data_IF_466957424354
#
_entry.id   IF_466957424354
#
_cell.length_a   1.000
_cell.length_b   1.000
_cell.length_c   1.000
_cell.angle_alpha   90.00
_cell.angle_beta   90.00
_cell.angle_gamma   90.00
#
_symmetry.space_group_name_H-M   'P 1'
#
loop_
_entity.id
_entity.type
_entity.pdbx_description
1 polymer ?
#
# COMPACT_ATOMS: atom_id res chain seq x y z
N UNK A 1 -7.64 11.61 15.89
CA UNK A 1 -8.56 10.58 16.45
C UNK A 1 -9.63 11.61 17.13
N UNK A 2 -9.27 12.80 18.03
CA UNK A 2 -9.94 13.68 18.28
C UNK A 2 -10.92 14.16 17.29
N UNK A 3 -10.44 14.48 15.94
CA UNK A 3 -11.30 15.16 15.34
C UNK A 3 -12.52 13.71 14.75
N UNK A 4 -12.07 12.35 14.68
CA UNK A 4 -13.32 11.84 14.05
C UNK A 4 -14.13 10.95 14.97
N UNK A 5 -13.58 11.14 16.41
CA UNK A 5 -14.67 10.73 17.51
C UNK A 5 -15.73 11.70 17.74
N UNK A 6 -15.74 12.75 17.72
CA UNK A 6 -16.00 14.29 17.27
C UNK A 6 -17.42 13.87 16.15
N UNK A 7 -17.00 13.21 15.32
CA UNK A 7 -17.97 12.91 13.87
C UNK A 7 -18.39 12.16 14.10
N UNK A 8 -17.87 11.05 14.69
CA UNK A 8 -18.99 9.32 15.02
C UNK A 8 -19.74 9.65 16.14
N UNK A 9 -19.55 10.75 16.81
CA UNK A 9 -20.54 11.41 18.40
C UNK A 9 -21.56 12.60 17.48
N UNK A 10 -21.41 12.51 16.47
CA UNK A 10 -22.27 14.35 16.16
C UNK A 10 -23.87 13.94 16.03
N UNK A 11 -23.85 12.54 15.46
CA UNK A 11 -25.16 12.54 15.31
C UNK A 11 -25.45 12.12 13.66
N UNK A 12 -24.51 12.11 12.58
CA UNK A 12 -24.62 12.70 10.98
C UNK A 12 -23.45 11.67 10.92
N UNK A 13 -23.42 11.23 9.65
CA UNK A 13 -22.74 10.42 9.13
C UNK A 13 -21.25 10.73 8.55
N UNK A 14 -20.19 10.39 9.54
CA UNK A 14 -19.12 10.69 9.22
C UNK A 14 -18.65 10.07 7.39
N UNK A 15 -18.12 11.02 6.39
CA UNK A 15 -17.12 10.28 5.76
C UNK A 15 -15.44 11.57 5.39
N UNK A 16 -14.40 10.60 6.11
CA UNK A 16 -13.36 11.26 6.35
C UNK A 16 -12.25 10.57 5.66
N UNK A 17 -11.63 11.37 5.19
CA UNK A 17 -10.06 10.81 4.55
C UNK A 17 -9.20 11.50 5.70
N UNK A 18 -8.45 9.99 6.04
CA UNK A 18 -7.29 10.02 6.90
C UNK A 18 -6.09 9.85 5.61
N UNK A 19 -5.06 11.23 5.87
CA UNK A 19 -3.59 11.16 4.70
C UNK A 19 -2.92 10.69 6.10
N UNK A 20 -1.82 10.55 5.70
CA UNK A 20 -0.47 10.10 6.12
C UNK A 20 0.65 9.49 5.08
N UNK A 21 1.90 9.61 5.41
CA UNK A 21 3.01 9.05 5.30
C UNK A 21 2.87 7.08 5.30
N UNK A 22 3.31 6.16 4.70
CA UNK A 22 3.70 5.12 4.60
C UNK A 22 4.42 4.78 6.11
N UNK A 23 3.63 4.31 7.05
CA UNK A 23 4.02 3.80 8.58
C UNK A 23 3.61 5.17 10.02
N UNK A 24 3.02 6.27 8.54
CA UNK A 24 2.54 7.42 9.82
C UNK A 24 1.79 6.58 11.16
N UNK A 25 1.20 5.83 11.72
CA UNK A 25 0.39 4.95 12.50
C UNK A 25 -0.93 5.11 11.81
N UNK A 26 -1.40 5.23 10.51
CA UNK A 26 -3.15 4.99 10.10
C UNK A 26 -3.53 3.56 10.27
N UNK A 27 -2.89 2.80 10.57
CA UNK A 27 -3.82 1.31 10.62
C UNK A 27 -3.75 1.57 12.10
N UNK A 28 -3.27 2.30 13.21
CA UNK A 28 -3.26 2.67 14.70
C UNK A 28 -4.43 2.98 15.26
N UNK A 29 -4.83 4.27 13.98
CA UNK A 29 -5.78 5.05 13.87
C UNK A 29 -7.14 4.19 13.49
N UNK A 30 -7.28 3.43 12.59
CA UNK A 30 -7.98 2.74 12.08
C UNK A 30 -8.46 1.72 13.14
N UNK A 31 -7.86 1.05 13.61
CA UNK A 31 -7.89 0.11 15.25
C UNK A 31 -8.65 1.18 16.37
N UNK A 32 -8.24 2.14 16.71
CA UNK A 32 -8.64 2.83 17.79
C UNK A 32 -10.19 3.25 17.27
N UNK A 33 -10.43 3.35 16.05
CA UNK A 33 -11.74 3.78 15.68
C UNK A 33 -13.01 2.15 15.50
N UNK A 34 -11.96 1.24 15.17
CA UNK A 34 -12.72 -0.04 15.08
C UNK A 34 -13.38 -0.09 16.77
N UNK A 35 -12.13 -0.11 17.44
CA UNK A 35 -12.83 -0.39 19.08
C UNK A 35 -14.24 1.03 19.68
N UNK A 36 -13.90 1.80 19.02
CA UNK A 36 -15.35 3.14 19.93
C UNK A 36 -16.39 2.60 18.95
N UNK A 37 -16.19 2.05 17.80
CA UNK A 37 -17.57 1.15 17.12
C UNK A 37 -17.76 0.05 17.95
N UNK A 38 -17.19 -0.60 18.17
CA UNK A 38 -17.30 -1.98 18.85
C UNK A 38 -17.86 -1.44 20.34
N UNK A 39 -17.44 -0.89 20.79
CA UNK A 39 -17.76 -0.74 22.78
C UNK A 39 -19.20 -0.20 22.14
N UNK A 40 -19.70 0.97 21.18
CA UNK A 40 -20.94 1.33 20.93
C UNK A 40 -21.93 0.22 20.65
N UNK A 41 -21.50 -1.12 20.50
CA UNK A 41 -22.82 -2.43 20.11
C UNK A 41 -22.50 -2.61 18.54
N UNK A 42 -21.30 -1.83 17.36
CA UNK A 42 -21.73 -1.79 16.76
C UNK A 42 -20.14 -3.00 15.67
N UNK A 43 -20.80 -3.71 14.62
CA UNK A 43 -18.99 -4.26 13.76
C UNK A 43 -18.63 -2.99 12.84
N UNK A 44 -17.56 -3.55 12.72
CA UNK A 44 -16.51 -2.46 12.04
C UNK A 44 -16.06 -3.55 10.28
N UNK A 45 -15.82 -2.92 9.00
CA UNK A 45 -14.76 -3.46 8.51
C UNK A 45 -13.68 -3.01 8.02
N UNK A 46 -12.86 -3.52 7.19
CA UNK A 46 -11.72 -2.98 6.76
C UNK A 46 -11.98 -3.89 5.10
N UNK A 47 -11.89 -2.79 4.39
CA UNK A 47 -11.34 -2.97 3.08
C UNK A 47 -10.36 -2.79 2.63
N UNK A 48 -9.47 -3.86 2.34
CA UNK A 48 -8.14 -3.50 1.41
C UNK A 48 -8.16 -4.11 0.19
N UNK A 49 -7.37 -3.09 -0.94
CA UNK A 49 -7.17 -3.15 -2.12
C UNK A 49 -6.66 -4.49 -2.38
N UNK A 50 -5.39 -5.09 -1.89
CA UNK A 50 -5.32 -7.02 -2.35
C UNK A 50 -5.23 -7.84 -1.29
N UNK A 51 -5.31 -9.23 -1.29
CA UNK A 51 -5.31 -9.94 -0.69
C UNK A 51 -4.41 -9.87 0.10
N UNK A 52 -2.47 -9.71 -0.37
CA UNK A 52 -1.79 -9.44 0.50
C UNK A 52 -1.88 -8.38 1.74
N UNK A 53 -2.03 -7.42 1.51
CA UNK A 53 -2.57 -6.10 2.42
C UNK A 53 -3.78 -6.27 3.08
N UNK A 54 -4.83 -7.06 2.69
CA UNK A 54 -5.78 -7.65 3.90
C UNK A 54 -5.34 -8.84 4.51
N UNK A 55 -4.34 -9.92 4.62
CA UNK A 55 -3.57 -10.87 5.22
C UNK A 55 -2.91 -9.84 6.24
N UNK A 56 -2.26 -8.85 5.64
CA UNK A 56 -1.18 -8.06 6.39
C UNK A 56 -1.80 -7.07 7.69
N UNK A 57 -2.96 -6.41 7.33
CA UNK A 57 -3.96 -6.13 8.61
C UNK A 57 -4.73 -7.01 8.95
N UNK A 58 -5.34 -8.12 8.71
CA UNK A 58 -5.56 -8.93 9.64
C UNK A 58 -4.55 -9.95 10.72
N UNK A 59 -3.40 -10.31 10.39
CA UNK A 59 -2.75 -10.54 11.23
C UNK A 59 -1.60 -9.23 12.05
N UNK A 60 -1.69 -8.28 11.82
CA UNK A 60 -1.34 -7.13 12.58
C UNK A 60 -1.96 -7.03 14.04
N UNK A 61 -3.71 -6.88 13.19
CA UNK A 61 -4.94 -6.17 13.93
C UNK A 61 -5.08 -7.49 15.14
N UNK A 62 -4.73 -8.67 14.92
CA UNK A 62 -5.14 -9.95 15.81
C UNK A 62 -4.30 -9.82 16.82
N UNK A 63 -2.82 -9.84 16.13
CA UNK A 63 -1.86 -9.65 17.23
C UNK A 63 -2.13 -8.60 17.97
N UNK A 64 -2.59 -6.95 17.71
CA UNK A 64 -2.95 -6.17 18.83
C UNK A 64 -3.77 -6.31 19.61
N UNK A 65 -4.90 -7.65 19.26
CA UNK A 65 -5.66 -7.21 19.99
C UNK A 65 -6.09 -8.35 20.43
N UNK A 66 -5.18 -9.55 20.61
CA UNK A 66 -5.29 -10.74 20.94
C UNK A 66 -5.37 -11.25 22.67
N UNK A 67 -5.20 -9.87 23.14
CA UNK A 67 -5.69 -9.70 24.53
C UNK A 67 -7.28 -9.51 25.00
N UNK A 68 -8.13 -9.17 24.05
CA UNK A 68 -9.06 -8.65 24.05
C UNK A 68 -10.02 -9.79 23.60
N UNK A 69 -11.12 -9.82 23.85
CA UNK A 69 -12.21 -11.00 23.64
C UNK A 69 -13.19 -10.56 22.47
N UNK A 70 -12.59 -10.41 20.82
CA UNK A 70 -12.44 -9.75 19.82
C UNK A 70 -12.55 -10.97 18.81
N UNK A 71 -13.53 -11.35 18.30
CA UNK A 71 -13.45 -11.76 17.23
C UNK A 71 -13.28 -11.12 15.55
N UNK A 72 -12.45 -11.19 15.35
CA UNK A 72 -11.67 -10.79 14.04
C UNK A 72 -11.75 -11.81 12.94
N UNK A 73 -12.29 -11.85 11.94
CA UNK A 73 -12.03 -12.33 10.77
C UNK A 73 -11.46 -11.96 9.04
N UNK A 74 -10.82 -12.80 8.13
CA UNK A 74 -10.59 -12.43 6.84
C UNK A 74 -11.77 -12.91 5.97
N UNK A 75 -11.75 -12.06 4.65
CA UNK A 75 -12.65 -12.50 3.55
C UNK A 75 -12.24 -12.29 2.38
N UNK A 76 -11.51 -13.24 1.65
CA UNK A 76 -10.88 -12.87 0.38
C UNK A 76 -11.27 -13.47 -1.00
N UNK A 77 -11.08 -13.29 -1.98
CA UNK A 77 -11.22 -14.36 -3.02
C UNK A 77 -11.11 -15.50 -2.65
N UNK A 78 -9.90 -15.69 -2.11
CA UNK A 78 -9.37 -17.55 -1.91
C UNK A 78 -9.68 -18.06 -0.84
N UNK A 79 -10.97 -17.33 -0.03
CA UNK A 79 -11.07 -18.06 1.40
C UNK A 79 -11.98 -19.29 0.67
N UNK A 80 -11.75 -19.98 0.99
CA UNK A 80 -12.35 -21.73 1.08
C UNK A 80 -14.26 -21.64 1.60
N UNK A 81 -14.70 -22.18 0.69
CA UNK A 81 -16.45 -21.85 0.77
C UNK A 81 -17.00 -22.35 2.47
N UNK A 82 -16.09 -23.46 2.71
CA UNK A 82 -17.08 -23.50 4.13
C UNK A 82 -16.95 -22.61 5.13
N UNK A 83 -15.53 -21.82 5.22
CA UNK A 83 -15.33 -20.80 6.26
C UNK A 83 -15.90 -19.69 5.66
N UNK A 84 -16.09 -19.38 4.66
CA UNK A 84 -17.32 -18.22 3.89
C UNK A 84 -18.57 -18.37 4.58
N UNK A 85 -18.94 -19.51 4.23
CA UNK A 85 -20.65 -19.26 5.35
C UNK A 85 -20.51 -19.32 6.18
N UNK A 86 -19.58 -20.09 7.61
CA UNK A 86 -19.26 -19.82 9.12
C UNK A 86 -19.17 -18.06 8.97
N UNK A 87 -18.34 -17.09 8.01
CA UNK A 87 -18.56 -15.88 8.18
C UNK A 87 -19.45 -15.64 8.23
N UNK A 88 -20.17 -15.60 6.94
CA UNK A 88 -21.77 -14.47 6.64
C UNK A 88 -22.44 -14.92 7.46
N UNK A 89 -22.98 -16.63 8.71
CA UNK A 89 -23.87 -16.52 9.11
C UNK A 89 -23.56 -15.77 10.71
N UNK A 90 -21.99 -16.03 10.51
CA UNK A 90 -21.24 -14.86 12.54
C UNK A 90 -21.86 -13.73 12.16
N UNK A 91 -21.55 -12.94 10.78
CA UNK A 91 -21.63 -11.75 10.14
C UNK A 91 -22.96 -11.30 10.65
N UNK A 92 -23.96 -12.12 10.17
CA UNK A 92 -25.85 -12.07 10.67
C UNK A 92 -26.37 -11.64 12.09
N UNK A 93 -25.21 -12.80 12.64
CA UNK A 93 -25.68 -13.30 14.07
C UNK A 93 -25.22 -12.09 14.98
N UNK A 94 -24.33 -11.21 14.47
CA UNK A 94 -23.20 -10.35 15.39
C UNK A 94 -22.08 -10.68 16.20
N UNK A 95 -21.86 -11.65 15.73
CA UNK A 95 -20.77 -12.83 16.12
C UNK A 95 -19.02 -12.07 15.69
N UNK A 96 -18.85 -12.07 14.73
CA UNK A 96 -17.98 -11.22 14.50
C UNK A 96 -17.88 -9.71 14.61
N UNK A 97 -16.67 -9.11 15.68
CA UNK A 97 -16.72 -7.46 15.24
C UNK A 97 -15.91 -7.04 14.16
N UNK A 98 -14.93 -7.83 13.49
CA UNK A 98 -14.37 -6.93 12.77
C UNK A 98 -14.13 -7.80 11.68
N UNK A 99 -14.79 -7.48 10.15
CA UNK A 99 -14.24 -8.29 9.11
C UNK A 99 -13.20 -7.64 8.11
N UNK A 100 -12.18 -8.28 8.09
CA UNK A 100 -11.27 -7.66 7.06
C UNK A 100 -11.54 -8.10 5.77
N UNK A 101 -11.33 -7.68 4.54
CA UNK A 101 -11.33 -8.30 3.25
C UNK A 101 -10.92 -7.71 1.70
N UNK A 102 -10.92 -7.81 0.83
CA UNK A 102 -11.13 -7.50 -0.45
C UNK A 102 -12.16 -6.88 -0.71
N UNK A 103 -12.31 -6.58 -2.20
CA UNK A 103 -13.43 -6.81 -2.85
C UNK A 103 -14.97 -7.34 -2.62
N UNK A 104 -14.48 -8.58 -1.96
CA UNK A 104 -14.97 -9.53 -1.56
C UNK A 104 -16.42 -8.99 -0.90
N UNK A 105 -15.77 -8.37 0.48
CA UNK A 105 -16.48 -7.22 1.38
C UNK A 105 -17.84 -6.72 0.81
N UNK A 106 -18.06 -6.54 -0.78
CA UNK A 106 -18.87 -5.28 -1.17
C UNK A 106 -20.19 -7.41 -2.13
N UNK A 107 -19.68 -8.02 -1.68
CA UNK A 107 -21.08 -8.97 -2.82
C UNK A 107 -22.27 -8.93 -1.37
N UNK A 108 -23.14 -9.06 -2.47
CA UNK A 108 -24.46 -9.11 -1.94
C UNK A 108 -25.18 -9.78 -0.91
N UNK A 109 -24.22 -11.16 -0.40
CA UNK A 109 -24.54 -11.97 0.29
C UNK A 109 -23.76 -12.00 1.88
N UNK A 110 -22.47 -10.99 1.76
CA UNK A 110 -22.11 -10.14 2.83
C UNK A 110 -22.74 -9.27 3.78
N UNK A 111 -23.37 -9.71 4.58
CA UNK A 111 -24.37 -8.75 5.33
C UNK A 111 -23.77 -8.83 6.74
N UNK A 112 -24.14 -7.84 7.48
CA UNK A 112 -24.01 -7.32 8.73
C UNK A 112 -25.02 -7.13 9.65
N UNK A 113 -25.32 -7.88 10.94
CA UNK A 113 -26.01 -7.36 11.66
C UNK A 113 -26.70 -6.30 12.27
N UNK A 114 -25.06 -5.25 12.40
CA UNK A 114 -24.84 -3.68 12.79
C UNK A 114 -23.73 -3.27 12.37
N UNK A 115 -23.63 -2.72 11.00
CA UNK A 115 -22.45 -2.72 10.57
C UNK A 115 -22.24 -0.67 11.16
N UNK A 116 -21.26 -0.46 11.68
CA UNK A 116 -21.23 1.46 12.23
C UNK A 116 -20.20 1.97 11.54
N UNK A 117 -19.00 0.96 10.90
CA UNK A 117 -17.72 1.90 10.50
C UNK A 117 -17.28 0.84 9.47
N UNK A 118 -16.94 1.59 8.51
CA UNK A 118 -16.41 0.97 7.46
C UNK A 118 -14.87 2.09 7.01
N UNK A 119 -13.89 0.99 6.67
CA UNK A 119 -12.40 1.72 6.63
C UNK A 119 -12.21 1.03 5.69
N UNK A 120 -11.65 2.16 4.42
CA UNK A 120 -11.22 1.69 3.05
C UNK A 120 -9.72 2.03 3.07
N UNK A 121 -9.14 1.44 2.92
CA UNK A 121 -7.72 1.56 2.32
C UNK A 121 -7.21 1.77 1.04
N UNK A 122 -6.19 2.42 0.81
CA UNK A 122 -5.62 3.25 -0.31
C UNK A 122 -6.90 3.14 -1.32
N UNK A 123 -7.59 4.18 -0.87
CA UNK A 123 -9.10 4.24 -2.40
C UNK A 123 -8.84 4.47 -3.51
N UNK A 124 -7.41 5.44 -3.80
CA UNK A 124 -6.99 5.34 -5.26
C UNK A 124 -7.66 3.79 -6.43
N UNK A 125 -7.47 3.06 -5.72
CA UNK A 125 -8.07 1.74 -6.42
C UNK A 125 -9.35 1.26 -6.46
N UNK A 126 -10.23 2.19 -5.61
CA UNK A 126 -11.98 1.70 -5.48
C UNK A 126 -12.48 3.04 -6.07
N UNK A 127 -13.54 2.98 -6.90
CA UNK A 127 -14.36 3.34 -7.58
C UNK A 127 -15.58 4.21 -6.64
N UNK A 128 -16.35 5.14 -6.73
CA UNK A 128 -17.48 5.96 -6.29
C UNK A 128 -18.29 5.22 -5.81
N UNK A 129 -19.04 3.84 -7.27
CA UNK A 129 -19.62 3.11 -6.96
C UNK A 129 -19.53 1.76 -6.09
N UNK A 130 -18.51 1.70 -5.81
CA UNK A 130 -18.00 0.43 -4.87
C UNK A 130 -17.89 1.14 -3.36
N UNK A 131 -18.08 2.44 -3.20
CA UNK A 131 -18.34 3.12 -1.93
C UNK A 131 -19.90 2.84 -1.54
N UNK A 132 -20.40 2.90 -2.43
CA UNK A 132 -22.19 3.00 -2.65
C UNK A 132 -22.58 1.83 -2.21
N UNK A 133 -22.01 0.99 -2.50
CA UNK A 133 -22.19 -0.87 -1.79
C UNK A 133 -22.15 -0.80 -0.16
N UNK A 134 -20.76 -0.45 -0.16
CA UNK A 134 -20.49 -0.33 1.27
C UNK A 134 -22.13 0.61 2.26
N UNK A 135 -22.11 1.38 1.77
CA UNK A 135 -23.65 2.46 2.68
C UNK A 135 -25.07 1.59 2.69
N UNK A 136 -24.97 0.85 1.59
CA UNK A 136 -26.24 -0.44 1.67
C UNK A 136 -26.00 -1.40 2.51
N UNK A 137 -24.67 -1.36 3.17
CA UNK A 137 -24.77 -2.86 4.75
C UNK A 137 -25.50 -2.70 5.42
N UNK A 138 -26.24 -1.76 5.45
CA UNK A 138 -26.97 -1.61 7.12
C UNK A 138 -27.80 -0.10 6.30
N UNK A 139 -29.12 -0.87 7.37
CA UNK A 139 -29.91 -0.05 7.18
C UNK A 139 -29.81 1.87 7.31
N UNK A 140 -29.24 1.98 8.46
CA UNK A 140 -28.29 3.54 8.33
C UNK A 140 -26.94 3.31 7.92
N UNK A 141 -26.42 4.19 6.83
CA UNK A 141 -25.21 4.10 6.34
C UNK A 141 -23.97 3.87 7.10
N UNK A 142 -23.05 3.38 7.88
CA UNK A 142 -21.76 3.29 8.58
C UNK A 142 -21.23 4.21 8.56
N UNK A 143 -20.45 4.94 9.56
CA UNK A 143 -19.73 5.43 9.15
C UNK A 143 -18.78 4.99 8.13
N UNK A 144 -18.04 6.27 7.61
CA UNK A 144 -16.87 6.13 6.41
C UNK A 144 -15.45 6.57 7.04
N UNK A 145 -13.97 5.85 6.73
CA UNK A 145 -12.63 6.02 7.34
C UNK A 145 -11.94 5.58 6.43
N UNK A 146 -11.73 6.72 5.38
CA UNK A 146 -10.55 6.50 3.96
C UNK A 146 -9.12 6.45 4.33
N UNK A 147 -8.07 5.68 4.31
CA UNK A 147 -6.68 6.06 4.40
C UNK A 147 -6.22 6.04 3.10
N UNK A 148 -5.45 7.10 2.88
CA UNK A 148 -4.43 6.80 1.88
C UNK A 148 -2.88 7.37 2.77
N UNK A 149 -1.42 7.12 1.57
CA UNK A 149 -0.69 7.64 1.89
C UNK A 149 -0.08 8.14 1.16
N UNK A 150 -0.75 8.49 -0.26
CA UNK A 150 -0.34 9.50 -1.19
C UNK A 150 -0.77 10.99 -0.45
N UNK A 151 0.31 11.52 -0.59
CA UNK A 151 -0.60 13.28 -0.47
C UNK A 151 -1.35 14.19 -1.42
N UNK A 152 -2.99 14.06 -1.07
CA UNK A 152 -3.52 14.55 -1.99
C UNK A 152 -4.20 16.36 -1.65
N UNK A 153 -3.68 17.21 -2.23
CA UNK A 153 -3.92 18.57 -2.26
C UNK A 153 -5.56 18.59 -1.23
N UNK A 154 -6.16 19.44 -0.21
CA UNK A 154 -7.40 19.21 0.87
C UNK A 154 -8.34 19.59 -0.85
N UNK A 155 -7.65 20.81 -1.49
CA UNK A 155 -9.13 21.15 -2.86
C UNK A 155 -8.92 19.94 -3.88
N UNK A 156 -8.05 19.25 -3.99
CA UNK A 156 -8.45 17.89 -4.91
C UNK A 156 -8.60 16.84 -4.12
N UNK A 157 -8.60 16.64 -3.21
CA UNK A 157 -9.79 15.66 -2.44
C UNK A 157 -10.98 16.01 -2.65
N UNK A 158 -11.43 17.33 -2.10
CA UNK A 158 -12.91 17.63 -2.27
C UNK A 158 -13.74 17.58 -3.58
N UNK A 159 -12.72 17.75 -4.48
CA UNK A 159 -12.67 18.06 -5.87
C UNK A 159 -13.76 16.40 -6.64
N UNK A 160 -12.36 15.41 -6.19
CA UNK A 160 -12.71 14.14 -6.34
C UNK A 160 -13.60 13.18 -5.47
N UNK A 161 -13.60 13.58 -4.10
CA UNK A 161 -14.43 12.84 -3.27
C UNK A 161 -15.76 12.92 -2.90
N UNK A 162 -16.15 14.56 -3.40
CA UNK A 162 -17.18 15.43 -2.71
C UNK A 162 -16.79 16.33 -0.93
N UNK A 163 -17.74 15.59 -0.12
CA UNK A 163 -17.95 16.35 1.21
C UNK A 163 -16.88 15.35 2.11
N UNK A 164 -15.78 14.98 1.73
CA UNK A 164 -14.78 14.86 2.63
C UNK A 164 -14.09 15.21 3.66
N UNK A 165 -14.37 15.10 5.07
CA UNK A 165 -13.60 15.84 6.03
C UNK A 165 -12.29 15.38 5.61
N UNK A 166 -10.97 16.28 6.14
CA UNK A 166 -9.63 15.54 5.61
C UNK A 166 -8.87 15.55 7.22
N UNK A 167 -8.36 14.78 7.73
CA UNK A 167 -7.48 14.61 8.76
C UNK A 167 -5.56 13.89 8.40
N UNK A 168 -4.77 15.19 8.41
CA UNK A 168 -3.28 14.52 8.09
C UNK A 168 -2.64 13.97 9.29
N UNK A 169 -2.07 12.79 8.98
CA UNK A 169 -0.94 12.68 9.97
C UNK A 169 0.21 13.20 9.51
N UNK A 170 0.72 14.35 10.06
CA UNK A 170 2.10 14.89 9.28
C UNK A 170 3.66 14.95 10.06
N UNK A 171 3.32 13.78 11.27
CA UNK A 171 4.56 13.48 11.42
C UNK A 171 4.82 12.52 10.88
N UNK A 172 6.56 12.20 10.87
CA UNK A 172 7.20 11.00 10.49
C UNK A 172 7.18 10.02 11.81
N UNK A 173 6.72 8.61 11.37
CA UNK A 173 6.91 7.77 12.73
C UNK A 173 8.38 7.81 13.32
N UNK A 174 9.00 7.58 14.70
CA UNK A 174 10.28 7.87 15.21
C UNK A 174 11.30 6.81 14.80
N UNK A 175 12.32 7.43 14.17
CA UNK A 175 13.56 6.65 14.39
C UNK A 175 13.46 6.75 12.55
N UNK A 176 12.11 7.16 11.86
CA UNK A 176 12.14 7.45 10.24
C UNK A 176 13.26 8.94 9.73
N UNK A 177 14.15 8.01 8.93
CA UNK A 177 15.03 8.97 8.20
C UNK A 177 14.55 9.41 7.33
N UNK A 178 14.80 10.64 6.37
CA UNK A 178 13.84 11.58 4.99
C UNK A 178 15.09 10.64 4.52
N UNK A 179 14.26 10.25 3.40
CA UNK A 179 14.68 9.67 1.65
C UNK A 179 15.16 10.38 1.41
N UNK A 180 16.78 10.47 0.80
CA UNK A 180 17.58 11.64 -0.21
C UNK A 180 17.33 10.63 -1.65
N UNK A 181 16.26 12.02 -2.30
CA UNK A 181 15.66 11.57 -3.89
C UNK A 181 16.98 12.53 -4.37
N UNK A 182 17.78 11.71 -5.46
CA UNK A 182 18.69 11.96 -6.44
C UNK A 182 17.91 11.73 -7.78
N UNK A 183 18.30 11.93 -8.54
CA UNK A 183 18.28 11.99 -9.70
C UNK A 183 19.75 11.53 -10.96
N UNK A 184 19.42 10.55 -12.07
CA UNK A 184 20.62 10.40 -12.89
C UNK A 184 20.32 9.79 -14.35
N UNK A 185 21.31 9.99 -15.12
CA UNK A 185 20.99 9.78 -16.17
C UNK A 185 21.64 8.28 -16.90
N UNK A 186 20.64 7.95 -18.07
CA UNK A 186 21.36 6.64 -18.29
C UNK A 186 22.90 6.27 -18.73
N UNK A 187 23.58 7.49 -19.13
CA UNK A 187 25.01 7.79 -18.83
C UNK A 187 26.17 7.42 -17.88
N UNK A 188 25.03 7.42 -16.07
CA UNK A 188 26.04 7.30 -15.38
C UNK A 188 25.73 5.72 -14.67
N UNK A 189 24.55 4.54 -15.60
CA UNK A 189 23.96 3.35 -15.05
C UNK A 189 25.30 2.52 -14.32
N UNK A 190 26.03 2.85 -14.79
CA UNK A 190 27.61 2.07 -14.12
C UNK A 190 27.98 2.48 -12.91
N UNK A 191 27.99 4.07 -12.63
CA UNK A 191 28.26 4.25 -11.54
C UNK A 191 26.78 4.00 -10.13
N UNK A 192 25.86 3.88 -11.01
CA UNK A 192 24.53 3.49 -10.30
C UNK A 192 24.32 1.61 -9.95
N UNK A 193 24.84 1.29 -10.67
CA UNK A 193 25.39 -0.07 -10.50
C UNK A 193 26.34 -0.47 -9.31
N UNK A 194 27.78 0.41 -9.02
CA UNK A 194 28.12 0.77 -8.20
C UNK A 194 28.01 0.80 -6.75
N UNK A 195 27.18 1.40 -6.98
CA UNK A 195 26.37 2.09 -5.62
C UNK A 195 25.68 1.15 -4.77
N UNK A 196 24.47 0.36 -5.81
CA UNK A 196 23.89 -0.96 -5.48
C UNK A 196 24.57 -2.17 -4.56
N UNK A 197 25.53 -2.04 -5.30
CA UNK A 197 27.23 -2.89 -4.97
C UNK A 197 27.10 -3.07 -3.56
N UNK A 198 27.87 -1.52 -3.05
CA UNK A 198 28.68 -1.13 -2.30
C UNK A 198 27.33 -1.17 -1.21
N UNK A 199 25.83 -0.49 -1.75
CA UNK A 199 24.83 -0.95 -0.54
C UNK A 199 24.08 -1.97 0.32
N UNK A 200 24.33 -3.58 -0.75
CA UNK A 200 23.85 -4.89 -0.45
C UNK A 200 25.36 -5.11 0.41
N UNK A 201 26.60 -4.62 0.25
CA UNK A 201 27.78 -5.32 0.78
C UNK A 201 27.54 -4.47 2.07
N UNK A 202 26.66 -3.92 2.45
CA UNK A 202 26.14 -2.74 3.96
C UNK A 202 25.17 -3.69 4.69
N UNK A 203 24.51 -5.04 3.78
CA UNK A 203 23.37 -5.71 3.83
C UNK A 203 21.88 -4.68 3.77
N UNK A 204 22.21 -3.92 2.78
CA UNK A 204 20.73 -3.16 2.34
C UNK A 204 20.50 -3.89 1.27
N UNK A 205 19.12 -3.54 0.61
CA UNK A 205 18.29 -4.48 -0.24
C UNK A 205 17.74 -3.29 -0.87
N UNK A 206 17.37 -3.57 -1.88
CA UNK A 206 17.30 -2.96 -3.33
C UNK A 206 16.21 -2.96 -4.39
N UNK A 207 15.11 -2.18 -4.21
CA UNK A 207 13.92 -2.39 -5.09
C UNK A 207 14.56 -1.98 -6.32
N UNK A 208 14.33 -2.24 -7.73
CA UNK A 208 14.73 -1.45 -9.12
C UNK A 208 13.21 -1.52 -9.94
N UNK A 209 12.47 -0.67 -10.03
CA UNK A 209 11.24 -0.55 -10.59
C UNK A 209 11.18 0.02 -12.03
N UNK A 210 10.08 -1.14 -13.06
CA UNK A 210 9.89 -0.32 -14.12
C UNK A 210 8.86 -0.27 -15.01
N UNK A 211 8.60 1.22 -15.24
CA UNK A 211 7.09 1.69 -15.55
C UNK A 211 5.97 0.47 -16.37
N UNK A 212 4.93 0.73 -16.30
CA UNK A 212 4.22 -0.17 -16.70
C UNK A 212 3.18 1.30 -18.00
N UNK A 213 3.27 0.73 -19.14
CA UNK A 213 2.88 1.75 -20.38
C UNK A 213 1.21 0.65 -20.32
N UNK A 214 0.00 1.71 -20.31
CA UNK A 214 -1.45 1.35 -20.34
C UNK A 214 -1.81 0.82 -22.21
N UNK A 215 -1.03 1.18 -22.98
CA UNK A 215 -0.87 1.03 -24.32
C UNK A 215 -0.31 -0.17 -24.63
N UNK A 216 0.76 -0.76 -24.03
CA UNK A 216 1.76 -2.13 -24.52
C UNK A 216 2.30 -2.77 -23.79
N UNK A 217 0.96 -3.92 -22.68
CA UNK A 217 1.80 -4.70 -22.17
C UNK A 217 3.21 -5.93 -22.59
N UNK A 218 2.50 -5.74 -24.08
CA UNK A 218 4.17 -6.68 -24.35
C UNK A 218 5.27 -6.12 -24.22
N UNK A 219 5.68 -4.53 -24.56
CA UNK A 219 6.52 -3.99 -24.86
C UNK A 219 6.91 -3.88 -23.53
N UNK A 220 6.22 -3.48 -22.10
CA UNK A 220 6.48 -3.44 -20.80
C UNK A 220 7.15 -4.91 -20.17
N UNK A 221 6.58 -5.31 -20.44
CA UNK A 221 7.40 -7.11 -19.94
C UNK A 221 8.30 -7.47 -20.56
N UNK A 222 8.54 -7.17 -22.31
CA UNK A 222 9.61 -7.07 -22.72
C UNK A 222 10.76 -5.74 -22.48
N UNK A 223 10.29 -4.56 -21.97
CA UNK A 223 11.15 -3.66 -21.08
C UNK A 223 11.98 -4.45 -19.76
N UNK A 224 10.84 -4.95 -19.14
CA UNK A 224 11.62 -5.96 -17.73
C UNK A 224 12.45 -6.78 -18.17
N UNK A 225 12.03 -7.88 -18.58
CA UNK A 225 12.70 -9.12 -18.94
C UNK A 225 13.92 -7.79 -19.12
N UNK A 226 14.71 -7.55 -20.46
CA UNK A 226 15.33 -7.20 -20.14
C UNK A 226 16.39 -6.49 -19.55
N UNK A 227 15.62 -6.00 -18.75
CA UNK A 227 16.30 -5.33 -17.64
C UNK A 227 16.76 -6.15 -16.51
N UNK A 228 15.92 -7.17 -16.71
CA UNK A 228 16.20 -8.38 -15.35
C UNK A 228 17.23 -9.02 -15.48
N UNK A 229 17.53 -9.20 -17.23
CA UNK A 229 18.54 -10.07 -17.76
C UNK A 229 20.10 -9.11 -17.27
N UNK A 230 19.69 -8.15 -17.73
CA UNK A 230 20.69 -7.20 -17.71
C UNK A 230 21.31 -6.32 -16.07
N UNK A 231 20.53 -6.87 -14.98
CA UNK A 231 20.76 -6.96 -13.59
C UNK A 231 21.40 -7.80 -13.09
N UNK A 232 20.65 -9.48 -13.57
CA UNK A 232 21.32 -10.77 -13.47
C UNK A 232 22.30 -11.18 -13.86
N UNK A 233 22.95 -10.40 -14.89
CA UNK A 233 24.52 -11.02 -15.65
C UNK A 233 25.80 -9.77 -14.86
N UNK A 234 25.06 -8.66 -14.39
CA UNK A 234 25.67 -7.58 -13.43
C UNK A 234 25.55 -8.38 -12.08
N UNK A 235 24.78 -8.89 -11.46
CA UNK A 235 24.66 -9.35 -9.88
C UNK A 235 24.44 -10.87 -10.59
N UNK A 236 25.73 -11.34 -10.53
CA UNK A 236 25.38 -12.89 -10.82
C UNK A 236 25.74 -13.70 -9.47
N UNK A 237 24.55 -15.00 -9.50
CA UNK A 237 24.65 -16.19 -8.37
C UNK A 237 26.18 -16.19 -8.90
N UNK A 238 27.04 -17.21 -7.14
CA UNK A 238 25.74 -16.98 -5.93
C UNK A 238 26.06 -16.05 -5.11
N UNK A 239 27.01 -15.07 -5.66
CA UNK A 239 27.13 -13.99 -4.70
C UNK A 239 25.77 -13.05 -4.60
N UNK A 240 24.88 -13.09 -5.46
CA UNK A 240 23.42 -11.73 -5.32
C UNK A 240 22.45 -13.12 -6.38
N UNK A 241 21.31 -12.91 -5.37
CA UNK A 241 20.02 -13.32 -6.01
C UNK A 241 19.04 -11.77 -6.37
N UNK A 242 18.41 -12.36 -7.16
CA UNK A 242 17.29 -11.21 -7.48
C UNK A 242 16.13 -11.85 -7.88
N UNK A 243 14.95 -11.33 -7.07
CA UNK A 243 13.77 -11.65 -7.34
C UNK A 243 13.31 -11.05 -8.80
N UNK A 244 12.56 -11.32 -9.08
CA UNK A 244 11.76 -10.84 -9.94
C UNK A 244 10.07 -10.63 -9.81
N UNK A 245 9.39 -9.45 -9.89
CA UNK A 245 7.97 -9.62 -9.98
C UNK A 245 7.29 -8.50 -10.77
N UNK A 246 6.09 -9.43 -11.19
CA UNK A 246 5.25 -8.42 -12.22
C UNK A 246 3.85 -9.03 -12.41
N UNK A 247 2.95 -7.85 -12.98
CA UNK A 247 1.33 -8.34 -13.37
C UNK A 247 0.91 -9.84 -13.65
N UNK A 248 1.77 -10.75 -14.54
CA UNK A 248 1.57 -11.41 -15.48
C UNK A 248 1.76 -12.63 -14.65
N UNK A 249 2.60 -12.87 -13.31
CA UNK A 249 2.61 -13.66 -12.22
C UNK A 249 1.60 -14.50 -12.17
N UNK A 250 1.46 -15.77 -11.77
CA UNK A 250 0.26 -16.28 -10.67
C UNK A 250 0.55 -15.48 -9.09
N UNK A 251 -0.43 -15.81 -8.24
CA UNK A 251 -0.29 -15.18 -7.24
C UNK A 251 0.68 -15.79 -5.82
N UNK A 252 0.54 -17.00 -6.23
CA UNK A 252 1.54 -17.58 -5.29
C UNK A 252 2.80 -17.47 -5.94
N UNK A 253 3.27 -17.44 -7.11
CA UNK A 253 4.50 -17.09 -7.12
C UNK A 253 5.15 -15.59 -7.12
N UNK A 254 4.10 -13.96 -7.40
CA UNK A 254 4.64 -13.24 -6.94
C UNK A 254 4.62 -13.41 -4.90
N UNK A 255 3.88 -14.30 -4.14
CA UNK A 255 3.72 -14.62 -2.85
C UNK A 255 5.36 -14.93 -2.52
N UNK A 256 5.75 -15.74 -2.97
CA UNK A 256 7.23 -16.46 -2.95
C UNK A 256 8.20 -15.83 -3.12
N UNK A 257 8.27 -14.67 -4.31
CA UNK A 257 9.27 -14.04 -4.67
C UNK A 257 9.00 -12.83 -3.59
N UNK A 258 8.04 -12.23 -3.09
CA UNK A 258 8.00 -11.34 -2.29
C UNK A 258 8.57 -11.28 -0.59
N UNK A 259 8.10 -12.78 -0.56
CA UNK A 259 8.21 -13.36 1.24
C UNK A 259 9.85 -13.61 0.47
N UNK A 260 10.97 -14.00 -0.23
CA UNK A 260 11.94 -13.92 -0.43
C UNK A 260 12.76 -12.76 -0.05
N UNK A 261 12.03 -12.04 -0.51
CA UNK A 261 12.64 -10.20 -0.64
C UNK A 261 13.19 -10.26 0.89
N UNK A 262 11.39 -10.11 1.18
CA UNK A 262 11.13 -9.34 2.64
C UNK A 262 12.27 -10.11 3.93
N UNK A 263 12.26 -11.76 3.66
CA UNK A 263 13.31 -12.50 4.71
C UNK A 263 15.18 -12.12 4.06
N UNK A 264 15.15 -11.45 3.24
CA UNK A 264 16.33 -11.43 2.81
C UNK A 264 17.39 -12.40 2.38
N UNK A 265 16.36 -12.99 1.54
CA UNK A 265 16.91 -14.45 1.11
C UNK A 265 17.53 -13.69 -0.53
N UNK A 266 17.14 -12.84 -0.71
CA UNK A 266 17.17 -12.19 -1.71
C UNK A 266 17.64 -10.58 -1.86
N UNK A 267 18.37 -10.26 -2.40
CA UNK A 267 19.15 -8.77 -2.56
C UNK A 267 18.73 -7.43 -3.11
N UNK A 268 18.29 -7.83 -4.26
CA UNK A 268 17.78 -6.75 -5.40
C UNK A 268 16.22 -8.03 -5.74
N UNK A 269 15.01 -6.59 -5.91
CA UNK A 269 14.18 -7.24 -6.24
C UNK A 269 13.46 -5.92 -7.61
N UNK A 270 13.26 -7.09 -8.53
CA UNK A 270 13.21 -6.08 -9.69
C UNK A 270 11.04 -6.37 -10.07
N UNK A 271 10.97 -5.52 -9.86
CA UNK A 271 9.30 -4.96 -10.52
C UNK A 271 8.86 -3.92 -11.44
N UNK A 272 7.52 -4.39 -12.17
CA UNK A 272 6.71 -3.36 -12.38
C UNK A 272 6.40 -2.86 -11.08
N UNK A 273 4.75 -1.80 -11.40
CA UNK A 273 4.73 -0.80 -10.55
C UNK A 273 3.67 -1.95 -9.63
N UNK A 274 3.66 -2.87 -9.36
CA UNK A 274 3.13 -3.73 -8.76
C UNK A 274 3.37 -3.93 -6.88
N UNK A 275 4.47 -3.06 -7.03
CA UNK A 275 5.45 -3.23 -5.73
C UNK A 275 4.64 -2.15 -4.60
N UNK A 276 3.42 -1.58 -5.60
CA UNK A 276 2.70 0.01 -4.68
C UNK A 276 2.01 -1.13 -3.30
N UNK A 277 1.83 -1.68 -3.04
CA UNK A 277 1.46 -2.88 -2.56
C UNK A 277 1.84 -3.45 -1.53
N UNK A 278 1.86 -2.81 -0.38
CA UNK A 278 1.70 -3.86 0.93
C UNK A 278 2.87 -4.52 1.49
N UNK A 279 4.15 -4.88 1.62
CA UNK A 279 5.12 -5.21 1.98
C UNK A 279 6.14 -4.65 1.88
N UNK A 280 6.43 -4.66 4.05
CA UNK A 280 7.09 -3.68 4.54
C UNK A 280 8.71 -4.82 4.64
N UNK A 281 9.63 -4.22 4.07
CA UNK A 281 11.07 -4.70 4.03
C UNK A 281 11.80 -3.14 4.84
N UNK A 282 12.14 -4.02 5.83
CA UNK A 282 13.05 -2.67 6.80
C UNK A 282 14.54 -2.70 6.32
N UNK A 283 15.04 -3.76 5.76
CA UNK A 283 16.09 -3.40 4.98
C UNK A 283 16.24 -3.00 4.07
N UNK A 284 15.24 -2.58 3.02
CA UNK A 284 15.64 -1.77 2.09
C UNK A 284 15.56 -0.71 1.79
N UNK A 285 17.11 -0.14 1.58
CA UNK A 285 17.36 1.03 1.60
C UNK A 285 17.79 1.56 0.28
N UNK A 286 17.54 0.84 -0.73
CA UNK A 286 17.51 1.56 -2.02
C UNK A 286 16.24 1.49 -3.01
N UNK A 287 15.65 2.45 -3.76
CA UNK A 287 14.71 2.25 -4.80
C UNK A 287 15.42 3.20 -6.26
N UNK A 288 15.24 2.52 -6.84
CA UNK A 288 15.85 2.69 -8.49
C UNK A 288 14.41 2.82 -9.67
N UNK A 289 14.02 3.70 -9.64
CA UNK A 289 12.59 3.78 -10.80
C UNK A 289 13.47 4.24 -11.90
N UNK A 290 13.25 3.26 -12.91
CA UNK A 290 13.83 2.97 -14.45
C UNK A 290 13.27 4.22 -15.23
N UNK A 291 13.32 4.72 -16.05
CA UNK A 291 12.18 5.47 -17.02
C UNK A 291 10.92 6.37 -15.91
N UNK A 292 11.54 7.37 -15.25
CA UNK A 292 11.14 8.08 -13.94
C UNK A 292 10.09 8.71 -14.83
N UNK A 293 10.27 9.21 -15.95
CA UNK A 293 9.88 10.45 -16.54
C UNK A 293 8.24 9.89 -16.80
N UNK A 294 8.50 8.78 -17.04
CA UNK A 294 6.88 8.09 -17.11
C UNK A 294 6.16 7.46 -15.72
N UNK A 295 5.96 7.80 -14.58
CA UNK A 295 5.57 7.96 -13.67
C UNK A 295 4.73 8.73 -13.10
N UNK A 296 3.58 9.32 -13.05
CA UNK A 296 2.61 9.99 -12.31
C UNK A 296 3.39 10.57 -10.71
N UNK A 297 3.40 11.84 -10.17
CA UNK A 297 3.68 12.42 -9.02
C UNK A 297 3.28 11.16 -8.09
N UNK A 298 2.35 10.50 -7.81
CA UNK A 298 1.93 10.13 -6.35
C UNK A 298 2.53 8.59 -6.55
N UNK A 299 2.69 8.26 -8.00
CA UNK A 299 3.18 6.84 -7.96
C UNK A 299 4.78 6.96 -7.44
N UNK A 300 5.61 7.41 -8.21
CA UNK A 300 7.04 8.28 -7.57
C UNK A 300 6.75 8.51 -6.02
N UNK A 301 6.27 9.29 -5.72
CA UNK A 301 5.94 9.20 -3.78
C UNK A 301 5.46 7.90 -3.42
N UNK A 302 4.84 7.20 -3.44
CA UNK A 302 4.46 5.80 -2.85
C UNK A 302 5.56 4.86 -2.95
N UNK A 303 6.34 5.31 -4.86
CA UNK A 303 7.44 3.89 -4.58
C UNK A 303 8.76 4.80 -3.84
N UNK A 304 8.92 5.81 -3.89
CA UNK A 304 9.62 6.43 -2.66
C UNK A 304 9.53 5.76 -1.27
N UNK A 305 8.35 5.98 -0.72
CA UNK A 305 7.73 5.62 0.52
C UNK A 305 7.88 4.11 0.89
N UNK A 306 8.48 3.11 0.18
CA UNK A 306 9.01 1.77 -0.22
C UNK A 306 10.05 1.31 0.97
N UNK A 307 11.64 2.46 0.68
CA UNK A 307 12.49 2.55 1.35
C UNK A 307 12.81 3.44 2.74
N UNK A 308 13.26 3.24 3.54
CA UNK A 308 13.71 4.26 4.37
C UNK A 308 12.59 3.95 5.58
N UNK A 309 11.89 2.39 5.62
CA UNK A 309 11.68 1.82 6.78
C UNK A 309 12.35 1.27 8.21
N UNK A 310 13.58 1.26 8.23
CA UNK A 310 14.54 0.77 9.31
C UNK A 310 15.49 1.97 9.41
N UNK A 311 16.18 2.06 10.29
CA UNK A 311 17.27 2.66 11.02
C UNK A 311 18.12 3.11 9.73
N UNK A 312 18.75 2.54 8.51
CA UNK A 312 19.58 3.05 7.49
C UNK A 312 19.02 4.11 6.33
N UNK A 313 20.14 5.07 6.49
CA UNK A 313 20.05 6.10 5.40
C UNK A 313 19.65 5.11 4.07
N UNK A 314 18.83 6.05 3.51
CA UNK A 314 17.63 5.49 2.37
C UNK A 314 17.68 6.37 1.06
N UNK A 315 18.17 5.74 -0.01
CA UNK A 315 18.62 6.30 -1.23
C UNK A 315 17.27 6.03 -2.58
N UNK A 316 16.60 7.09 -2.65
CA UNK A 316 15.56 7.11 -3.90
C UNK A 316 16.19 7.45 -5.67
N UNK A 317 16.88 6.86 -6.48
CA UNK A 317 17.30 7.36 -7.60
C UNK A 317 16.56 7.21 -8.71
N UNK A 318 16.35 8.05 -9.14
CA UNK A 318 15.46 8.12 -10.37
C UNK A 318 16.69 8.51 -11.77
N UNK A 319 15.84 6.97 -12.67
CA UNK A 319 16.67 7.36 -13.47
C UNK A 319 16.10 7.77 -14.81
N UNK A 320 16.53 8.53 -15.90
CA UNK A 320 15.85 9.21 -17.08
C UNK A 320 16.59 9.05 -18.52
N UNK A 321 15.76 8.92 -19.44
CA UNK A 321 16.98 8.92 -20.78
C UNK A 321 17.29 10.63 -20.84
N UNK A 322 18.43 11.20 -21.83
CA UNK A 322 19.13 12.01 -22.09
C UNK A 322 18.21 13.48 -22.17
N UNK A 323 16.79 13.41 -22.41
CA UNK A 323 16.27 14.80 -22.66
C UNK A 323 15.32 14.16 -21.81
N UNK A 324 15.21 15.43 -20.89
CA UNK A 324 13.77 15.86 -19.72
C UNK A 324 13.02 16.87 -20.25
N UNK A 325 11.66 16.51 -20.32
CA UNK A 325 10.60 17.81 -20.54
C UNK A 325 10.53 18.43 -19.20
N UNK A 326 10.10 19.66 -18.98
CA UNK A 326 10.25 20.74 -18.68
C UNK A 326 9.27 20.24 -17.13
N UNK A 327 8.08 19.68 -17.84
CA UNK A 327 7.32 18.82 -16.89
C UNK A 327 7.90 17.95 -15.39
N UNK A 328 8.89 16.89 -16.54
CA UNK A 328 9.33 15.95 -15.70
C UNK A 328 10.65 16.95 -14.98
N UNK A 329 11.02 17.73 -15.44
CA UNK A 329 11.98 18.70 -14.54
C UNK A 329 11.29 19.01 -12.71
N UNK A 330 10.29 19.95 -13.63
CA UNK A 330 9.29 20.39 -12.53
C UNK A 330 8.46 19.23 -11.58
N UNK A 331 8.41 17.71 -11.50
CA UNK A 331 8.05 16.56 -10.97
C UNK A 331 8.87 16.04 -10.35
N UNK A 332 10.48 15.83 -10.47
CA UNK A 332 11.50 15.76 -9.70
C UNK A 332 12.35 17.34 -8.84
N UNK A 333 11.63 17.99 -8.93
CA UNK A 333 11.97 19.18 -8.21
C UNK A 333 11.25 18.93 -7.10
N UNK A 334 9.45 19.16 -7.34
CA UNK A 334 8.98 18.98 -6.14
C UNK A 334 9.27 17.65 -5.34
N UNK A 335 9.69 16.40 -5.91
CA UNK A 335 10.23 15.13 -4.98
C UNK A 335 11.46 15.23 -4.42
N UNK A 336 11.81 16.44 -4.68
CA UNK A 336 13.37 16.47 -3.58
C UNK A 336 13.02 17.18 -2.86
N UNK A 337 11.86 18.18 -3.20
CA UNK A 337 11.95 18.98 -2.34
C UNK A 337 10.82 18.85 -0.90
N UNK A 338 10.23 17.28 -1.06
CA UNK A 338 9.54 16.72 -0.14
C UNK A 338 9.85 15.70 0.42
#
# INVERSE_FOLDING_TARGET
>A
IKEIRKDVGSGFHMNRLLQGDVGSGKTLVALLVMLISIDNGFQACLMAPTEILATQHYTTLSKMLSKMNLRIEILTGSTKKAKRTDIHESLINGTIDVLIGTHALLEEVVQFKNLGLSIVDEQHRFGVAQRAKLWKKNTNPPHVLVMTATPIPRTLAMTFYGDLDVSVIDELPPGRKKVKTVHRFDSSRLQVFQFIEDEIKKGGQVYIVYPLIEESEKLDYKDLMDGYESITRRFPLPDYKVSIVHGKMKPEAKDYEMNAFAKGQTQIMVATTVIEVGVDVPNASVMVIESAEKFGLSQLHQLRGRVGRGNKDSVCILMFKSNLSDNAKKRIKILKDS
#
